data_IF_333042994241
#
_entry.id   IF_333042994241
#
_cell.length_a   1.000
_cell.length_b   1.000
_cell.length_c   1.000
_cell.angle_alpha   90.00
_cell.angle_beta   90.00
_cell.angle_gamma   90.00
#
_symmetry.space_group_name_H-M   'P 1'
#
loop_
_entity.id
_entity.type
_entity.pdbx_description
1 polymer ?
#
# COMPACT_ATOMS: atom_id res chain seq x y z
N UNK A 1 -32.19 -14.87 -35.76
CA UNK A 1 -31.95 -13.34 -35.03
C UNK A 1 -32.80 -13.79 -32.74
N UNK A 2 -31.60 -14.96 -32.26
CA UNK A 2 -31.82 -15.24 -31.16
C UNK A 2 -30.85 -15.60 -30.31
N UNK A 3 -29.37 -15.28 -30.52
CA UNK A 3 -27.95 -15.98 -29.81
C UNK A 3 -27.46 -14.78 -28.77
N UNK A 4 -27.97 -13.56 -28.65
CA UNK A 4 -27.04 -12.34 -28.16
C UNK A 4 -27.69 -11.86 -26.84
N UNK A 5 -28.94 -12.35 -26.30
CA UNK A 5 -29.05 -12.34 -25.23
C UNK A 5 -28.72 -13.35 -23.95
N UNK A 6 -27.82 -14.38 -24.28
CA UNK A 6 -26.93 -15.45 -23.13
C UNK A 6 -25.86 -14.46 -22.66
N UNK A 7 -25.30 -13.83 -23.03
CA UNK A 7 -23.66 -13.59 -22.83
C UNK A 7 -24.14 -12.52 -21.63
N UNK A 8 -25.08 -12.02 -21.60
CA UNK A 8 -25.52 -10.45 -20.60
C UNK A 8 -25.33 -10.54 -19.37
N UNK A 9 -26.41 -12.15 -19.41
CA UNK A 9 -26.32 -12.32 -17.84
C UNK A 9 -25.29 -13.10 -17.38
N UNK A 10 -24.41 -13.77 -18.24
CA UNK A 10 -23.09 -14.31 -17.77
C UNK A 10 -21.94 -12.98 -17.57
N UNK A 11 -22.09 -12.08 -17.84
CA UNK A 11 -20.94 -10.77 -17.74
C UNK A 11 -21.84 -10.05 -16.38
N UNK A 12 -23.06 -10.01 -16.27
CA UNK A 12 -23.45 -9.38 -15.27
C UNK A 12 -23.01 -10.49 -13.65
N UNK A 13 -23.28 -11.75 -13.88
CA UNK A 13 -23.25 -12.20 -12.82
C UNK A 13 -21.39 -12.60 -12.25
N UNK A 14 -20.99 -12.67 -13.29
CA UNK A 14 -19.01 -12.66 -13.33
C UNK A 14 -18.83 -10.98 -12.64
N UNK A 15 -19.43 -9.52 -12.93
CA UNK A 15 -18.94 -8.82 -11.87
C UNK A 15 -19.98 -8.56 -10.78
N UNK A 16 -21.05 -9.22 -10.47
CA UNK A 16 -21.54 -9.17 -8.92
C UNK A 16 -20.63 -10.58 -8.19
N UNK A 17 -20.16 -11.40 -8.36
CA UNK A 17 -19.40 -11.78 -7.69
C UNK A 17 -17.94 -11.68 -7.51
N UNK A 18 -17.35 -10.52 -8.45
CA UNK A 18 -16.06 -10.49 -8.07
C UNK A 18 -16.08 -9.07 -7.38
N UNK A 19 -17.38 -8.19 -7.40
CA UNK A 19 -17.89 -7.17 -6.30
C UNK A 19 -17.86 -7.90 -4.88
N UNK A 20 -18.63 -8.95 -4.60
CA UNK A 20 -18.95 -9.49 -3.62
C UNK A 20 -18.04 -10.29 -2.67
N UNK A 21 -16.90 -10.42 -3.37
CA UNK A 21 -15.69 -11.37 -2.89
C UNK A 21 -15.01 -9.91 -2.63
N UNK A 22 -14.65 -8.93 -3.17
CA UNK A 22 -14.03 -7.65 -2.95
C UNK A 22 -14.44 -6.88 -1.56
N UNK A 23 -15.71 -6.34 -1.82
CA UNK A 23 -16.19 -6.20 -0.04
C UNK A 23 -16.51 -7.41 0.91
N UNK A 24 -16.22 -7.90 0.65
CA UNK A 24 -15.63 -9.58 1.81
C UNK A 24 -14.39 -9.09 2.56
N UNK A 25 -13.62 -9.22 1.58
CA UNK A 25 -12.21 -8.76 2.14
C UNK A 25 -12.26 -7.61 2.27
N UNK A 26 -12.24 -5.92 2.20
CA UNK A 26 -12.81 -5.17 2.81
C UNK A 26 -13.62 -5.21 4.08
N UNK A 27 -14.43 -5.71 3.69
CA UNK A 27 -15.36 -6.03 5.21
C UNK A 27 -14.53 -6.49 6.67
N UNK A 28 -13.61 -7.37 6.29
CA UNK A 28 -13.04 -8.28 7.09
C UNK A 28 -11.67 -7.29 7.72
N UNK A 29 -11.22 -6.63 6.95
CA UNK A 29 -10.16 -5.40 7.50
C UNK A 29 -10.86 -4.11 8.12
N UNK A 30 -11.73 -3.53 7.55
CA UNK A 30 -12.08 -2.23 7.71
C UNK A 30 -13.65 -2.36 8.51
N UNK A 31 -13.71 -1.08 9.79
CA UNK A 31 -14.72 -0.97 9.69
C UNK A 31 -15.77 0.39 8.51
N UNK A 32 -16.61 -0.33 8.83
CA UNK A 32 -18.05 0.40 7.79
C UNK A 32 -18.29 1.87 8.30
N UNK A 33 -18.56 2.71 7.71
CA UNK A 33 -18.91 4.12 8.24
C UNK A 33 -19.93 4.88 7.05
N UNK A 34 -20.75 4.94 7.26
CA UNK A 34 -21.79 6.20 6.31
C UNK A 34 -21.65 5.36 4.95
N UNK A 35 -21.45 3.78 4.38
CA UNK A 35 -21.18 2.81 3.24
C UNK A 35 -20.21 3.04 2.58
N UNK A 36 -19.28 3.64 3.50
CA UNK A 36 -17.97 3.55 3.05
C UNK A 36 -16.89 2.67 4.25
N UNK A 37 -16.00 2.18 3.19
CA UNK A 37 -14.35 1.85 4.27
C UNK A 37 -13.39 2.77 4.64
N UNK A 38 -13.35 2.67 6.07
CA UNK A 38 -12.74 3.57 6.60
C UNK A 38 -11.20 3.17 7.31
N UNK A 39 -10.41 3.37 6.57
CA UNK A 39 -9.37 3.22 6.25
C UNK A 39 -8.48 4.32 7.42
N UNK A 40 -7.44 3.40 8.48
CA UNK A 40 -6.97 4.74 9.69
C UNK A 40 -5.37 3.85 9.31
N UNK A 41 -4.79 4.57 8.38
CA UNK A 41 -3.17 4.34 8.23
C UNK A 41 -2.14 4.18 9.56
N UNK A 42 -3.02 5.05 10.98
CA UNK A 42 -1.96 5.35 11.49
C UNK A 42 -2.67 4.22 12.61
N UNK A 43 -2.85 3.17 12.29
CA UNK A 43 -3.29 1.85 13.21
C UNK A 43 -2.59 0.94 12.17
N UNK A 44 -1.84 0.28 12.81
CA UNK A 44 -0.98 -0.66 12.45
C UNK A 44 -2.18 -2.04 11.15
N UNK A 45 -3.13 -2.46 12.06
CA UNK A 45 -3.66 -3.42 11.19
C UNK A 45 -4.80 -2.97 9.94
N UNK A 46 -4.82 -1.93 9.90
CA UNK A 46 -5.47 -1.14 9.10
C UNK A 46 -3.92 -0.85 8.13
N UNK A 47 -2.92 -0.37 8.17
CA UNK A 47 -2.11 -0.19 7.31
C UNK A 47 -1.95 -1.09 6.65
N UNK A 48 -1.52 -2.18 7.26
CA UNK A 48 -1.12 -3.91 6.73
C UNK A 48 -2.43 -4.63 5.95
N UNK A 49 -3.72 -4.24 6.56
CA UNK A 49 -4.87 -4.25 5.44
C UNK A 49 -4.80 -3.94 3.96
N UNK A 50 -4.56 -2.88 3.92
CA UNK A 50 -4.05 -2.26 2.77
C UNK A 50 -3.71 -2.82 1.26
N UNK A 51 -2.00 -3.58 1.84
CA UNK A 51 -1.71 -4.71 1.31
C UNK A 51 -2.20 -5.94 1.71
N UNK A 52 -2.99 -6.61 2.51
CA UNK A 52 -3.43 -8.06 2.29
C UNK A 52 -4.67 -7.63 1.07
N UNK A 53 -5.32 -6.48 0.93
CA UNK A 53 -6.35 -6.22 -0.29
C UNK A 53 -5.35 -6.18 -1.60
N UNK A 54 -4.62 -5.46 -1.52
CA UNK A 54 -3.55 -5.20 -2.72
C UNK A 54 -3.02 -6.38 -3.38
N UNK A 55 -2.47 -7.71 -2.29
CA UNK A 55 -1.66 -8.61 -2.52
C UNK A 55 -3.10 -9.61 -2.77
N UNK A 56 -4.32 -9.76 -2.51
CA UNK A 56 -5.22 -10.83 -2.86
C UNK A 56 -5.98 -10.34 -4.52
N UNK A 57 -5.91 -9.10 -4.57
CA UNK A 57 -6.52 -8.39 -5.67
C UNK A 57 -5.38 -8.33 -7.00
N UNK A 58 -4.51 -8.51 -6.55
CA UNK A 58 -3.06 -8.97 -7.41
C UNK A 58 -2.36 -10.45 -7.88
N UNK A 59 -3.32 -11.25 -7.26
CA UNK A 59 -2.64 -12.65 -6.95
C UNK A 59 -3.01 -13.29 -8.45
N UNK A 60 -4.38 -13.35 -8.75
CA UNK A 60 -4.20 -14.00 -10.35
C UNK A 60 -2.98 -13.19 -11.51
N UNK A 61 -2.74 -12.13 -11.39
CA UNK A 61 -1.65 -11.47 -11.79
C UNK A 61 -0.64 -11.88 -11.44
N UNK A 62 -0.37 -12.45 -10.51
CA UNK A 62 0.95 -12.77 -9.91
C UNK A 62 1.36 -14.47 -9.80
N UNK A 63 0.35 -14.99 -9.83
CA UNK A 63 -0.21 -16.55 -10.44
C UNK A 63 1.33 -17.03 -11.95
N UNK A 64 1.61 -16.53 -12.98
CA UNK A 64 2.14 -16.65 -13.39
C UNK A 64 3.77 -16.44 -13.16
N UNK A 65 4.19 -16.27 -11.69
CA UNK A 65 5.45 -16.18 -11.00
C UNK A 65 5.85 -17.09 -10.36
N UNK A 66 4.61 -17.64 -9.40
CA UNK A 66 4.87 -19.05 -8.61
C UNK A 66 3.44 -19.41 -8.31
N UNK A 67 3.20 -20.02 -7.72
CA UNK A 67 1.85 -20.33 -6.51
C UNK A 67 1.52 -19.30 -5.44
N UNK A 68 0.52 -19.39 -4.76
CA UNK A 68 -0.16 -19.12 -3.57
C UNK A 68 0.29 -17.51 -3.48
N UNK A 69 0.70 -16.68 -4.90
CA UNK A 69 1.17 -15.17 -4.78
C UNK A 69 2.72 -15.27 -4.13
N UNK A 70 3.03 -16.54 -3.46
CA UNK A 70 4.04 -16.12 -2.61
C UNK A 70 5.42 -15.57 -4.00
N UNK A 71 5.07 -15.11 -4.88
CA UNK A 71 5.80 -14.53 -6.11
C UNK A 71 5.74 -13.09 -6.14
N UNK A 72 4.53 -13.04 -4.93
CA UNK A 72 4.21 -11.35 -5.71
C UNK A 72 4.87 -10.58 -5.51
N UNK A 73 5.34 -9.39 -6.54
CA UNK A 73 6.80 -8.01 -6.33
C UNK A 73 6.38 -7.65 -5.29
N UNK A 74 5.07 -7.59 -4.48
CA UNK A 74 4.49 -6.64 -3.60
C UNK A 74 5.00 -7.01 -2.05
N UNK A 75 5.47 -8.39 -1.96
CA UNK A 75 5.46 -8.95 -0.85
C UNK A 75 6.88 -8.08 0.04
N UNK A 76 7.47 -7.45 -0.49
CA UNK A 76 8.63 -6.56 0.06
C UNK A 76 7.92 -5.45 0.70
N UNK A 77 6.67 -4.54 0.36
CA UNK A 77 6.33 -3.60 1.11
C UNK A 77 5.74 -4.17 2.29
N UNK A 78 4.71 -4.96 2.80
CA UNK A 78 4.29 -5.22 4.12
C UNK A 78 5.34 -5.76 4.97
N UNK A 79 6.24 -6.68 4.47
CA UNK A 79 7.30 -7.15 5.22
C UNK A 79 8.06 -5.84 5.54
N UNK A 80 8.39 -5.06 5.05
CA UNK A 80 9.44 -3.32 5.29
C UNK A 80 8.50 -3.11 6.78
N UNK A 81 7.25 -2.89 6.57
CA UNK A 81 6.28 -2.79 7.47
C UNK A 81 6.31 -3.73 8.73
N UNK A 82 6.07 -4.77 8.75
CA UNK A 82 6.37 -5.17 10.10
C UNK A 82 7.85 -5.65 10.44
N UNK A 83 8.62 -5.43 9.84
CA UNK A 83 10.07 -4.92 10.32
C UNK A 83 10.47 -3.89 11.25
N UNK A 84 9.89 -2.77 10.66
CA UNK A 84 9.28 -1.08 11.07
C UNK A 84 8.83 -1.35 12.56
N UNK A 85 7.60 -2.03 12.59
CA UNK A 85 6.62 -2.53 14.02
C UNK A 85 7.69 -3.50 14.92
N UNK A 86 8.36 -3.97 14.43
CA UNK A 86 8.75 -5.34 15.26
C UNK A 86 10.12 -4.40 15.54
N UNK A 87 10.73 -3.21 15.03
CA UNK A 87 11.89 -2.78 15.80
C UNK A 87 11.82 -1.36 16.60
N UNK A 88 10.46 -1.35 16.80
CA UNK A 88 9.69 -0.20 17.83
C UNK A 88 10.43 0.90 16.53
N UNK A 89 10.27 1.16 15.52
CA UNK A 89 10.54 2.58 14.57
C UNK A 89 9.71 2.98 14.05
N UNK A 90 8.04 2.44 14.29
CA UNK A 90 7.06 3.33 14.25
C UNK A 90 6.36 3.62 15.35
N UNK A 91 6.90 3.78 16.64
CA UNK A 91 6.55 4.19 17.88
C UNK A 91 6.98 5.52 18.18
N UNK A 92 6.13 6.68 18.60
CA UNK A 92 6.78 7.58 19.32
C UNK A 92 8.27 7.89 19.51
N UNK A 93 9.42 8.73 18.93
CA UNK A 93 10.27 8.92 19.17
C UNK A 93 10.51 9.82 20.43
N UNK A 94 9.64 10.56 21.16
CA UNK A 94 9.56 11.90 21.25
C UNK A 94 9.37 11.54 22.82
N UNK A 95 8.56 10.04 23.57
CA UNK A 95 8.36 10.21 24.34
C UNK A 95 7.47 10.73 25.10
N UNK A 96 6.37 11.56 24.47
CA UNK A 96 5.71 12.89 24.69
C UNK A 96 4.19 11.68 24.58
N UNK A 97 3.94 11.02 23.83
CA UNK A 97 2.64 9.88 23.72
C UNK A 97 3.43 8.13 24.19
N UNK A 98 1.99 7.75 24.18
CA UNK A 98 2.13 6.21 24.54
C UNK A 98 2.13 5.72 23.30
N UNK A 99 2.35 6.26 21.99
CA UNK A 99 1.76 5.77 20.93
C UNK A 99 2.98 4.38 20.59
N UNK A 100 2.86 3.13 20.37
CA UNK A 100 3.75 2.11 19.94
C UNK A 100 4.30 2.13 20.90
N UNK A 101 4.56 2.28 22.28
CA UNK A 101 5.74 2.28 23.45
C UNK A 101 5.00 1.66 24.64
N UNK A 102 3.52 1.69 24.51
CA UNK A 102 2.75 0.57 25.81
C UNK A 102 1.87 -0.37 24.99
N UNK A 103 1.24 -1.89 25.94
CA UNK A 103 0.77 -2.57 25.21
C UNK A 103 -0.75 -1.82 24.75
N UNK A 104 -1.52 -0.85 25.83
CA UNK A 104 -2.37 -0.62 25.22
C UNK A 104 -2.94 0.42 23.61
N UNK A 105 -1.58 0.92 23.70
CA UNK A 105 -1.38 1.53 22.24
C UNK A 105 -0.61 0.94 21.34
N UNK A 106 -0.28 0.00 21.13
CA UNK A 106 0.94 -1.19 20.45
C UNK A 106 0.63 -1.01 19.47
N UNK A 107 -0.45 -1.06 18.74
CA UNK A 107 -0.72 -1.32 17.43
C UNK A 107 -1.01 0.58 16.96
N UNK A 108 -0.92 1.64 17.45
CA UNK A 108 -0.44 3.00 16.98
C UNK A 108 0.67 3.41 16.29
N UNK A 109 0.62 3.80 14.97
CA UNK A 109 1.69 4.12 14.17
C UNK A 109 1.85 5.92 14.66
N UNK A 110 2.74 6.14 15.24
CA UNK A 110 2.80 7.57 15.41
C UNK A 110 3.50 8.50 14.18
N UNK A 111 3.01 9.68 14.24
CA UNK A 111 3.17 10.47 13.27
C UNK A 111 4.50 11.44 13.74
N UNK A 112 5.19 10.94 14.58
CA UNK A 112 6.22 11.55 15.47
C UNK A 112 7.25 10.45 14.85
N UNK A 113 7.06 9.55 14.45
CA UNK A 113 8.00 8.67 13.68
C UNK A 113 9.14 8.67 12.01
N UNK A 114 9.59 9.35 12.53
CA UNK A 114 10.52 9.44 11.03
C UNK A 114 9.81 8.74 9.74
N UNK A 115 9.83 7.27 10.38
CA UNK A 115 9.95 5.79 9.43
C UNK A 115 8.55 5.50 9.40
N UNK A 116 7.32 5.85 9.95
CA UNK A 116 5.97 6.08 10.00
C UNK A 116 5.50 7.08 8.51
N UNK A 117 6.14 8.08 9.08
CA UNK A 117 5.87 9.38 7.97
C UNK A 117 6.62 8.88 6.63
N UNK A 118 8.06 8.31 6.38
CA UNK A 118 8.37 7.75 4.61
C UNK A 118 7.48 6.55 4.47
N UNK A 119 7.11 5.74 5.56
CA UNK A 119 6.28 4.46 5.43
C UNK A 119 5.13 4.34 4.61
N UNK A 120 4.44 6.14 5.24
CA UNK A 120 2.61 6.31 4.88
C UNK A 120 2.57 6.08 3.57
N UNK A 121 3.98 6.94 2.53
CA UNK A 121 3.87 6.97 1.22
C UNK A 121 4.21 5.73 0.66
N UNK A 122 4.96 4.57 0.87
CA UNK A 122 5.02 3.24 0.38
C UNK A 122 4.02 2.32 0.87
N UNK A 123 2.35 2.66 1.98
CA UNK A 123 1.34 1.90 2.45
C UNK A 123 0.19 2.87 1.01
N UNK A 124 0.34 4.03 0.99
CA UNK A 124 -0.82 4.80 0.74
C UNK A 124 -1.21 5.28 -1.04
N UNK A 125 0.10 5.38 -1.41
CA UNK A 125 0.14 5.51 -2.83
C UNK A 125 0.05 4.39 -3.65
N UNK A 126 0.75 3.21 -3.65
CA UNK A 126 0.83 2.41 -4.12
C UNK A 126 -0.65 1.58 -4.08
N UNK A 127 -1.43 1.62 -2.86
CA UNK A 127 -2.96 1.42 -2.39
C UNK A 127 -4.04 2.22 -3.46
N UNK A 128 -3.84 3.67 -3.42
CA UNK A 128 -4.72 4.72 -4.33
C UNK A 128 -4.43 4.53 -5.57
N UNK A 129 -3.09 3.97 -6.29
CA UNK A 129 -2.72 3.93 -7.43
C UNK A 129 -3.23 2.80 -8.00
N UNK A 130 -3.33 1.69 -7.25
CA UNK A 130 -3.82 0.43 -8.01
C UNK A 130 -5.69 0.50 -7.93
N UNK A 131 -6.29 1.54 -7.05
CA UNK A 131 -8.01 1.85 -7.44
C UNK A 131 -7.56 2.73 -8.11
N UNK A 132 -6.92 3.67 -8.91
CA UNK A 132 -6.95 4.71 -9.70
C UNK A 132 -6.35 3.58 -11.25
N UNK A 133 -5.88 2.51 -11.13
CA UNK A 133 -5.30 1.57 -12.10
C UNK A 133 -6.89 0.76 -12.58
N UNK A 134 -7.94 0.48 -11.58
CA UNK A 134 -8.83 -0.24 -11.86
C UNK A 134 -8.68 -1.76 -11.80
N UNK A 135 -7.33 -2.35 -11.09
CA UNK A 135 -6.53 -3.83 -11.27
C UNK A 135 -7.41 -4.23 -10.04
N UNK A 136 -8.30 -3.71 -8.68
CA UNK A 136 -8.68 -4.01 -7.98
C UNK A 136 -10.25 -4.05 -8.06
N UNK A 137 -11.05 -3.73 -9.18
CA UNK A 137 -12.26 -3.05 -9.63
C UNK A 137 -13.21 -2.78 -8.23
N UNK A 138 -12.23 -1.49 -7.55
CA UNK A 138 -12.91 -0.80 -6.24
C UNK A 138 -13.00 0.70 -6.91
N UNK A 139 -14.14 1.29 -6.63
CA UNK A 139 -14.71 2.98 -6.43
C UNK A 139 -13.98 3.12 -5.60
N UNK A 140 -13.11 4.71 -6.28
CA UNK A 140 -12.95 5.40 -5.30
C UNK A 140 -13.25 6.01 -4.01
N UNK A 141 -14.69 5.94 -4.26
CA UNK A 141 -15.78 6.41 -3.42
C UNK A 141 -16.31 5.18 -2.55
N UNK A 142 -15.64 3.99 -2.73
CA UNK A 142 -15.69 2.94 -1.63
C UNK A 142 -15.55 3.12 0.10
N UNK A 143 -14.30 3.61 0.08
CA UNK A 143 -13.64 3.87 1.18
C UNK A 143 -12.92 5.41 1.47
N UNK A 144 -12.42 5.81 2.92
CA UNK A 144 -11.85 6.72 3.07
C UNK A 144 -10.70 6.59 4.08
N UNK A 145 -9.98 7.34 3.66
CA UNK A 145 -8.38 7.22 4.54
C UNK A 145 -8.40 8.00 5.14
N UNK A 146 -8.20 8.13 6.63
CA UNK A 146 -8.17 8.96 7.68
C UNK A 146 -6.90 9.64 7.75
N UNK A 147 -7.04 10.84 8.00
CA UNK A 147 -5.40 11.93 8.12
C UNK A 147 -5.29 10.98 9.84
N UNK A 148 -3.58 11.44 10.08
CA UNK A 148 -3.22 11.39 11.17
C UNK A 148 -3.76 12.32 12.42
N UNK A 149 -3.39 12.87 13.49
CA UNK A 149 -4.11 13.89 14.51
C UNK A 149 -3.05 14.92 14.27
N UNK A 150 -2.04 15.20 13.50
CA UNK A 150 -1.38 16.61 13.06
C UNK A 150 -1.04 16.00 11.82
N UNK A 151 -0.23 17.12 11.64
CA UNK A 151 0.75 17.69 10.19
C UNK A 151 -0.42 16.83 8.99
N UNK A 152 -1.19 16.95 9.14
CA UNK A 152 -2.46 16.53 8.12
C UNK A 152 -2.46 17.14 6.73
N UNK A 153 -1.69 18.26 6.65
CA UNK A 153 -1.53 18.78 5.19
C UNK A 153 -0.03 18.56 4.14
N UNK A 154 0.78 17.61 5.35
CA UNK A 154 1.87 16.91 4.66
C UNK A 154 1.70 15.48 3.89
N UNK A 155 -0.05 15.05 3.74
CA UNK A 155 -0.38 13.47 3.27
C UNK A 155 -1.69 13.95 2.68
N UNK A 156 -1.73 13.11 1.99
CA UNK A 156 -2.87 13.08 0.86
C UNK A 156 -3.39 11.22 0.95
N UNK A 157 -4.74 11.49 0.76
CA UNK A 157 -5.77 10.66 1.46
C UNK A 157 -6.93 9.91 0.56
N UNK A 158 -7.05 10.29 -0.72
CA UNK A 158 -7.61 10.33 -1.78
C UNK A 158 -6.80 10.30 -3.14
N UNK A 159 -7.66 9.28 -4.48
CA UNK A 159 -6.82 9.24 -6.09
C UNK A 159 -6.78 10.93 -5.93
N UNK A 160 -7.42 11.40 -6.24
CA UNK A 160 -7.88 12.56 -6.73
C UNK A 160 -6.83 13.73 -5.96
N UNK A 161 -6.47 13.89 -4.47
CA UNK A 161 -5.37 14.30 -3.87
C UNK A 161 -3.92 13.96 -3.77
N UNK A 162 -3.43 12.19 -3.96
CA UNK A 162 -2.57 12.08 -4.01
C UNK A 162 -1.81 12.09 -5.61
N UNK A 163 -2.94 12.35 -6.85
CA UNK A 163 -2.94 12.59 -8.06
C UNK A 163 -2.14 14.33 -8.01
N UNK A 164 -3.04 14.96 -7.47
CA UNK A 164 -2.61 16.44 -7.73
C UNK A 164 -1.23 16.80 -6.63
N UNK A 165 -0.78 16.11 -6.11
CA UNK A 165 0.10 16.06 -5.09
C UNK A 165 1.24 15.69 -5.55
N UNK A 166 1.50 14.37 -6.05
CA UNK A 166 2.41 13.26 -6.45
C UNK A 166 2.05 12.63 -8.13
N UNK A 167 1.91 13.45 -9.21
CA UNK A 167 1.35 12.63 -10.36
C UNK A 167 1.96 11.88 -11.16
N UNK A 168 3.46 11.97 -11.05
CA UNK A 168 4.13 11.48 -11.67
C UNK A 168 4.68 9.71 -10.75
N UNK A 169 4.79 10.17 -9.43
CA UNK A 169 4.92 8.67 -8.67
C UNK A 169 3.10 7.95 -8.56
N UNK A 170 2.40 8.42 -8.89
CA UNK A 170 0.93 7.82 -8.88
C UNK A 170 0.74 7.66 -10.52
N UNK A 171 1.28 7.66 -11.51
CA UNK A 171 1.85 7.35 -13.15
C UNK A 171 2.37 6.32 -12.85
N UNK A 172 3.51 6.06 -12.53
CA UNK A 172 4.56 5.43 -12.16
C UNK A 172 3.66 3.84 -11.35
N UNK A 173 3.14 3.89 -10.27
CA UNK A 173 2.72 3.02 -10.17
C UNK A 173 1.67 2.33 -10.60
N UNK A 174 0.56 3.49 -10.97
CA UNK A 174 -0.38 3.36 -12.18
C UNK A 174 0.18 1.94 -13.13
N UNK A 175 1.20 2.60 -13.83
CA UNK A 175 2.03 1.77 -15.18
C UNK A 175 2.67 0.34 -14.31
N UNK A 176 2.91 0.01 -13.40
CA UNK A 176 3.22 -1.13 -12.69
C UNK A 176 1.97 -1.98 -12.54
N UNK A 177 1.00 -1.73 -11.98
CA UNK A 177 -0.28 -2.41 -12.12
C UNK A 177 -1.08 -2.29 -13.40
N UNK A 178 -0.41 -1.95 -14.29
CA UNK A 178 -1.37 -2.33 -15.50
C UNK A 178 -0.18 -2.90 -16.38
N UNK A 179 0.62 -3.03 -16.19
CA UNK A 179 1.82 -3.80 -17.07
C UNK A 179 1.50 -5.02 -16.54
N UNK A 180 1.54 -5.36 -14.91
CA UNK A 180 1.39 -6.45 -14.39
C UNK A 180 -0.02 -7.35 -15.31
N UNK A 181 -0.77 -6.58 -15.37
CA UNK A 181 -2.14 -7.05 -16.38
C UNK A 181 -1.79 -8.13 -17.75
N UNK A 182 -0.94 -7.29 -18.08
CA UNK A 182 -0.51 -7.80 -19.73
C UNK A 182 -0.03 -9.23 -19.85
N UNK A 183 -0.37 -9.84 -21.01
CA UNK A 183 0.26 -11.30 -20.97
C UNK A 183 1.12 -11.80 -21.67
N UNK A 184 2.06 -10.30 -21.69
CA UNK A 184 3.50 -10.21 -22.27
C UNK A 184 4.32 -9.50 -21.35
N UNK A 185 4.01 -9.18 -19.73
CA UNK A 185 4.39 -8.54 -18.97
C UNK A 185 5.93 -10.16 -18.43
N UNK A 186 7.42 -9.36 -18.61
CA UNK A 186 8.38 -9.89 -18.01
C UNK A 186 8.50 -9.74 -16.90
N UNK A 187 9.29 -10.57 -15.67
CA UNK A 187 10.09 -10.21 -14.77
C UNK A 187 10.96 -9.08 -13.84
N UNK A 188 11.51 -9.22 -15.10
CA UNK A 188 12.43 -7.54 -14.96
C UNK A 188 12.01 -6.33 -15.47
N UNK A 189 11.15 -6.01 -16.39
CA UNK A 189 10.27 -5.33 -16.86
C UNK A 189 9.73 -4.71 -15.34
N UNK A 190 8.67 -5.68 -15.29
CA UNK A 190 7.86 -5.81 -13.82
C UNK A 190 8.68 -5.11 -12.34
N UNK A 191 9.87 -5.88 -12.51
CA UNK A 191 10.77 -5.18 -11.65
C UNK A 191 11.37 -4.02 -11.66
N UNK A 192 11.58 -3.50 -12.44
CA UNK A 192 12.25 -1.93 -13.05
C UNK A 192 11.23 -1.57 -12.61
N UNK A 193 9.96 -1.69 -13.13
CA UNK A 193 8.61 -0.65 -12.91
C UNK A 193 8.78 -0.42 -11.42
N UNK A 194 8.15 -1.40 -10.39
CA UNK A 194 8.21 -1.52 -9.13
C UNK A 194 9.57 -0.71 -8.85
N UNK A 195 10.39 -0.78 -9.17
CA UNK A 195 11.82 0.22 -7.89
C UNK A 195 11.36 1.48 -8.41
N UNK A 196 11.04 1.64 -9.74
CA UNK A 196 10.85 3.25 -10.84
C UNK A 196 9.59 3.91 -9.10
N UNK A 197 8.96 3.29 -9.39
CA UNK A 197 7.57 3.53 -8.76
C UNK A 197 7.86 3.87 -7.20
N UNK A 198 8.62 2.80 -6.01
CA UNK A 198 9.05 3.05 -5.35
C UNK A 198 10.04 4.10 -4.60
N UNK A 199 10.65 3.97 -5.41
CA UNK A 199 12.08 5.32 -5.19
C UNK A 199 11.29 6.61 -5.35
N UNK A 200 10.68 7.02 -6.45
CA UNK A 200 9.65 8.19 -6.88
C UNK A 200 8.82 8.27 -5.47
N UNK A 201 7.99 7.30 -4.93
CA UNK A 201 7.46 7.27 -3.71
C UNK A 201 8.12 7.56 -2.14
N UNK A 202 9.76 7.93 -2.46
CA UNK A 202 10.28 8.29 -1.38
C UNK A 202 10.83 9.68 -1.20
N UNK A 203 11.08 10.29 -2.54
CA UNK A 203 11.85 11.38 -3.11
C UNK A 203 11.04 12.46 -2.28
N UNK A 204 10.07 13.04 -1.77
CA UNK A 204 9.48 14.08 -1.32
C UNK A 204 9.54 13.47 0.33
N UNK A 205 9.15 12.47 0.74
CA UNK A 205 9.05 12.12 2.05
C UNK A 205 10.31 12.44 3.11
N UNK A 206 11.27 11.37 2.08
CA UNK A 206 13.18 11.87 2.35
C UNK A 206 13.38 12.85 3.03
N UNK A 207 12.99 14.13 2.21
CA UNK A 207 13.45 15.46 2.64
C UNK A 207 12.15 15.86 3.45
N UNK A 208 11.57 16.17 2.92
CA UNK A 208 9.81 16.76 3.74
C UNK A 208 10.44 16.29 5.58
N UNK A 209 10.45 15.06 5.77
CA UNK A 209 10.55 14.80 6.87
C UNK A 209 11.86 14.90 7.72
N UNK A 210 12.77 15.23 7.02
CA UNK A 210 14.39 15.18 7.98
C UNK A 210 14.12 15.99 9.07
N UNK A 211 13.24 16.66 9.59
CA UNK A 211 13.56 17.24 11.00
C UNK A 211 13.05 15.83 11.98
N UNK A 212 12.23 15.10 11.53
CA UNK A 212 12.07 13.78 12.52
C UNK A 212 12.86 13.04 12.90
N UNK A 213 13.86 12.67 12.00
CA UNK A 213 15.02 12.65 12.26
C UNK A 213 15.85 12.99 13.24
N UNK A 214 16.04 13.99 13.36
CA UNK A 214 17.16 14.64 14.80
C UNK A 214 16.30 14.75 15.67
N UNK A 215 15.18 14.37 16.05
CA UNK A 215 13.97 14.06 17.30
C UNK A 215 14.78 12.77 18.30
N UNK A 216 15.22 11.73 17.70
CA UNK A 216 15.46 10.40 18.20
C UNK A 216 16.29 9.34 17.71
N UNK A 217 16.86 9.58 15.92
CA UNK A 217 17.36 8.73 15.49
C UNK A 217 19.15 8.51 15.39
N UNK A 218 19.67 8.10 15.85
CA UNK A 218 21.07 7.53 15.05
C UNK A 218 21.32 7.89 13.80
N UNK A 219 22.26 8.24 13.49
CA UNK A 219 22.92 8.82 11.97
C UNK A 219 22.98 7.20 11.14
N UNK A 220 22.34 6.25 11.50
CA UNK A 220 23.15 4.83 10.87
C UNK A 220 22.36 4.20 10.18
N UNK A 221 21.13 4.79 10.28
CA UNK A 221 19.87 4.38 9.64
C UNK A 221 19.59 4.45 8.39
N UNK A 222 20.15 5.27 7.39
CA UNK A 222 20.01 5.01 6.12
C UNK A 222 20.40 4.24 5.15
N UNK A 223 21.67 2.83 5.70
CA UNK A 223 21.70 2.00 5.05
C UNK A 223 21.26 1.08 4.74
N UNK A 224 19.90 0.62 5.95
CA UNK A 224 18.61 -0.17 5.48
C UNK A 224 17.65 0.19 4.86
N UNK A 225 17.35 1.23 4.64
CA UNK A 225 16.14 1.67 3.33
C UNK A 225 16.55 0.98 1.91
N UNK A 226 18.11 0.96 1.85
CA UNK A 226 18.43 0.21 0.54
C UNK A 226 18.62 -1.04 0.36
N UNK A 227 18.88 -1.43 1.62
CA UNK A 227 19.82 -2.95 1.60
C UNK A 227 18.21 -3.79 1.94
N UNK A 228 16.86 -3.24 2.10
CA UNK A 228 16.26 -4.53 2.61
C UNK A 228 14.77 -4.70 1.29
N UNK A 229 14.89 -3.29 0.77
CA UNK A 229 14.36 -3.62 -0.46
C UNK A 229 14.82 -4.24 -1.59
N UNK A 230 16.10 -4.60 -1.58
CA UNK A 230 16.65 -4.91 -2.56
C UNK A 230 17.39 -6.56 -2.71
N UNK A 231 17.22 -6.53 -1.01
CA UNK A 231 17.74 -8.04 -1.13
C UNK A 231 16.58 -8.99 -0.95
N UNK A 232 15.73 -8.54 -0.36
CA UNK A 232 14.57 -9.85 -0.03
C UNK A 232 13.72 -9.91 -1.58
N UNK A 233 13.61 -9.12 -2.09
CA UNK A 233 13.05 -9.22 -3.88
C UNK A 233 14.07 -10.06 -4.08
N UNK A 234 15.04 -10.08 -4.21
CA UNK A 234 16.03 -10.72 -5.22
C UNK A 234 16.86 -12.18 -4.52
N UNK A 235 16.65 -12.64 -3.67
CA UNK A 235 16.96 -14.02 -2.25
C UNK A 235 15.88 -14.60 -2.31
N UNK A 236 14.70 -14.79 -2.44
CA UNK A 236 13.88 -16.10 -2.42
C UNK A 236 14.39 -16.90 -3.67
N UNK A 237 14.64 -17.93 -3.59
CA UNK A 237 15.38 -19.09 -4.59
C UNK A 237 14.26 -19.34 -5.17
N UNK A 238 14.09 -19.59 -6.16
CA UNK A 238 13.02 -20.39 -7.67
C UNK A 238 12.79 -21.77 -6.59
#
# INVERSE_FOLDING_TARGET
>A
MAVLTSWVWVLAGCFSAAVAEISNVISLDYRMEDWKYVINPWVLTDRMGMYRILLNETATNSERYGPENEQSFLWGLPTMLDWQYETGRLADPTGMTDCGNKPEASLCISVDSWWADVNYYLSVLPFLAAVDSGIMGLSPNQFTILPPPKDQMRFCYNVSGCRSAFPETMDMWKDFFQYMQLPSSDSDSLLKKLCDAHTSSLEYPIHAFATCLGIGLPRVDWIHLHEFTIIETLHRPI
#
